data_IF_645592147046
#
_entry.id   IF_645592147046
#
_cell.length_a   1.000
_cell.length_b   1.000
_cell.length_c   1.000
_cell.angle_alpha   90.00
_cell.angle_beta   90.00
_cell.angle_gamma   90.00
#
_symmetry.space_group_name_H-M   'P 1'
#
loop_
_entity.id
_entity.type
_entity.pdbx_description
1 polymer ?
#
# COMPACT_ATOMS: atom_id res chain seq x y z
N UNK A 1 43.11 19.32 28.42
CA UNK A 1 42.73 19.56 27.50
C UNK A 1 41.31 19.29 27.62
N UNK A 2 40.05 20.12 27.57
CA UNK A 2 38.62 19.92 28.12
C UNK A 2 38.24 19.22 26.85
N UNK A 3 37.93 17.63 26.62
CA UNK A 3 37.14 16.94 25.91
C UNK A 3 35.72 17.25 25.86
N UNK A 4 35.82 18.51 24.49
CA UNK A 4 34.45 18.27 23.99
C UNK A 4 33.34 17.77 23.47
N UNK A 5 32.33 16.97 24.02
CA UNK A 5 31.56 15.77 23.30
C UNK A 5 30.81 16.23 22.35
N UNK A 6 31.21 15.29 21.46
CA UNK A 6 30.61 15.57 20.22
C UNK A 6 29.48 15.76 20.04
N UNK A 7 28.71 16.30 19.11
CA UNK A 7 26.97 16.61 19.21
C UNK A 7 26.77 16.40 17.50
N UNK A 8 25.51 16.30 17.53
CA UNK A 8 25.23 16.01 15.96
C UNK A 8 25.15 17.08 15.43
N UNK A 9 25.46 16.82 14.20
CA UNK A 9 25.25 18.05 13.10
C UNK A 9 24.57 18.04 11.44
N UNK A 10 24.40 16.90 11.42
CA UNK A 10 23.23 16.53 10.47
C UNK A 10 23.35 15.12 10.53
N UNK A 11 21.92 14.72 9.79
CA UNK A 11 21.77 13.24 9.55
C UNK A 11 21.28 12.88 8.12
N UNK A 12 21.42 11.64 7.89
CA UNK A 12 21.35 11.10 6.65
C UNK A 12 19.96 11.55 5.86
N UNK A 13 19.97 11.96 4.54
CA UNK A 13 18.68 12.41 3.98
C UNK A 13 18.14 11.09 3.04
N UNK A 14 16.75 11.26 3.11
CA UNK A 14 16.36 10.15 1.98
C UNK A 14 16.25 8.75 2.84
N UNK A 15 16.14 7.78 1.55
CA UNK A 15 15.67 7.03 2.48
C UNK A 15 16.81 5.60 2.55
N UNK A 16 18.10 6.01 2.70
CA UNK A 16 19.61 5.51 3.24
C UNK A 16 19.71 4.75 4.08
N UNK A 17 20.11 4.17 4.81
CA UNK A 17 21.02 3.30 6.12
C UNK A 17 21.05 4.85 6.59
N UNK A 18 20.61 4.54 8.06
CA UNK A 18 20.62 5.98 9.29
C UNK A 18 22.20 6.14 9.13
N UNK A 19 22.55 7.16 8.89
CA UNK A 19 24.18 7.79 9.17
C UNK A 19 24.02 9.71 10.17
N UNK A 20 24.71 9.27 11.46
CA UNK A 20 24.46 10.38 12.11
C UNK A 20 25.91 11.30 11.61
N UNK A 21 25.88 12.01 11.77
CA UNK A 21 27.21 13.17 11.39
C UNK A 21 27.83 14.18 12.36
N UNK A 22 28.86 14.37 13.10
CA UNK A 22 29.15 14.63 14.21
C UNK A 22 29.94 15.87 13.96
N UNK A 23 29.78 16.65 14.76
CA UNK A 23 31.07 17.98 15.22
C UNK A 23 32.41 17.37 15.33
N UNK A 24 32.60 16.58 15.61
CA UNK A 24 34.22 16.13 15.69
C UNK A 24 34.52 15.13 13.81
N UNK A 25 33.76 15.40 12.64
CA UNK A 25 33.73 15.09 11.80
C UNK A 25 33.70 13.58 11.70
N UNK A 26 33.01 12.69 12.57
CA UNK A 26 32.99 11.53 12.40
C UNK A 26 31.32 10.94 11.91
N UNK A 27 31.28 10.00 11.65
CA UNK A 27 30.00 9.28 10.70
C UNK A 27 29.86 8.48 11.26
N UNK A 28 28.95 7.83 12.01
CA UNK A 28 28.18 6.59 12.89
C UNK A 28 26.99 6.27 12.30
N UNK A 29 26.33 5.11 12.67
CA UNK A 29 25.20 4.64 12.27
C UNK A 29 24.06 5.14 12.93
N UNK A 30 23.30 4.29 13.70
CA UNK A 30 21.65 4.78 13.84
C UNK A 30 21.92 5.71 15.17
N UNK A 31 21.20 6.78 15.73
CA UNK A 31 20.64 7.50 16.86
C UNK A 31 19.33 7.83 16.65
N UNK A 32 18.59 7.92 17.68
CA UNK A 32 17.50 8.10 18.09
C UNK A 32 16.66 9.26 17.25
N UNK A 33 17.31 10.32 17.27
CA UNK A 33 17.36 11.11 16.50
C UNK A 33 17.13 11.34 15.09
N UNK A 34 18.18 10.58 14.36
CA UNK A 34 18.60 10.69 12.97
C UNK A 34 17.69 9.79 12.48
N UNK A 35 17.06 8.89 13.42
CA UNK A 35 15.92 7.76 12.77
C UNK A 35 14.55 8.34 12.96
N UNK A 36 14.38 9.41 13.86
CA UNK A 36 13.42 9.91 13.85
C UNK A 36 13.09 11.06 12.87
N UNK A 37 14.43 11.34 12.20
CA UNK A 37 14.77 12.09 10.93
C UNK A 37 13.72 11.62 9.46
N UNK A 38 14.83 10.39 9.74
CA UNK A 38 14.42 8.89 8.32
C UNK A 38 12.91 8.76 8.46
N UNK A 39 12.32 8.71 9.61
CA UNK A 39 10.82 8.11 9.80
C UNK A 39 9.82 9.42 8.94
N UNK A 40 10.03 10.66 9.48
CA UNK A 40 9.41 12.00 9.16
C UNK A 40 9.31 11.82 7.37
N UNK A 41 10.59 11.81 7.12
CA UNK A 41 10.96 11.82 5.24
C UNK A 41 10.30 10.38 4.77
N UNK A 42 10.55 9.17 5.48
CA UNK A 42 9.92 8.26 5.19
C UNK A 42 8.15 7.96 4.91
N UNK A 43 7.51 8.84 6.24
CA UNK A 43 5.69 9.11 6.30
C UNK A 43 5.67 10.10 5.02
N UNK A 44 6.77 10.94 4.61
CA UNK A 44 6.00 12.01 4.03
C UNK A 44 6.18 11.08 2.40
N UNK A 45 6.71 10.44 2.46
CA UNK A 45 6.89 9.43 1.03
C UNK A 45 5.84 8.87 0.62
N UNK A 46 5.83 8.28 2.19
CA UNK A 46 4.49 7.24 2.09
C UNK A 46 3.16 7.94 1.97
N UNK A 47 2.89 8.94 2.34
CA UNK A 47 1.61 9.94 2.57
C UNK A 47 1.51 10.56 0.05
N UNK A 48 2.59 11.06 -0.02
CA UNK A 48 2.61 11.23 -0.99
C UNK A 48 2.28 10.11 -2.34
N UNK A 49 2.58 9.17 -2.09
CA UNK A 49 3.12 8.00 -2.97
C UNK A 49 1.75 6.63 -2.82
N UNK A 50 0.70 7.56 -1.98
CA UNK A 50 -0.38 6.44 -1.59
C UNK A 50 -1.37 6.55 -2.74
N UNK A 51 -2.34 5.76 -3.29
CA UNK A 51 -3.33 5.17 -4.05
C UNK A 51 -4.54 5.87 -3.54
N UNK A 52 -5.20 6.06 -4.38
CA UNK A 52 -6.99 6.58 -4.17
C UNK A 52 -7.59 5.11 -4.96
N UNK A 53 -7.94 4.23 -3.87
CA UNK A 53 -8.93 3.59 -4.33
C UNK A 53 -10.86 3.36 -4.32
N UNK A 54 -11.34 3.17 -5.17
CA UNK A 54 -12.71 3.09 -5.57
C UNK A 54 -13.58 2.31 -5.43
N UNK A 55 -12.68 1.02 -4.54
CA UNK A 55 -13.45 -0.35 -4.36
C UNK A 55 -13.06 -1.25 -5.65
N UNK A 56 -12.99 -1.27 -6.43
CA UNK A 56 -12.11 -1.66 -8.06
C UNK A 56 -10.96 -1.80 -7.79
N UNK A 57 -10.37 -0.40 -8.09
CA UNK A 57 -8.98 -0.23 -8.56
C UNK A 57 -8.49 0.73 -7.55
N UNK A 58 -7.05 0.46 -7.20
CA UNK A 58 -6.62 1.60 -6.76
C UNK A 58 -5.70 1.99 -7.77
N UNK A 59 -5.45 3.75 -7.72
CA UNK A 59 -5.19 4.44 -8.64
C UNK A 59 -3.62 4.79 -7.82
N UNK A 60 -2.76 5.20 -7.97
CA UNK A 60 -1.75 5.52 -7.72
C UNK A 60 -1.15 7.08 -8.49
N UNK A 61 -0.22 8.06 -7.84
CA UNK A 61 0.13 9.11 -8.36
C UNK A 61 1.21 9.05 -9.24
N UNK A 62 1.80 8.04 -9.74
CA UNK A 62 2.48 7.65 -10.36
C UNK A 62 1.54 7.08 -12.16
N UNK A 63 0.38 7.26 -11.61
CA UNK A 63 -0.70 6.75 -13.16
C UNK A 63 -0.68 5.23 -13.40
N UNK A 64 -0.08 4.84 -12.19
CA UNK A 64 -0.10 3.14 -12.50
C UNK A 64 -1.74 2.93 -11.59
N UNK A 65 -2.43 1.82 -12.29
CA UNK A 65 -3.61 1.06 -11.74
C UNK A 65 -3.02 -0.24 -11.23
N UNK A 66 -3.75 -0.12 -10.21
CA UNK A 66 -3.62 -2.01 -9.73
C UNK A 66 -5.42 -2.32 -9.17
N UNK A 67 -5.39 -3.61 -9.13
CA UNK A 67 -6.75 -4.10 -8.45
C UNK A 67 -6.79 -3.42 -7.13
N UNK A 68 -7.45 -3.35 -6.19
CA UNK A 68 -8.09 -3.21 -4.92
C UNK A 68 -7.74 -4.02 -4.21
N UNK A 69 -6.65 -4.50 -3.21
CA UNK A 69 -7.09 -5.02 -2.36
C UNK A 69 -7.84 -5.46 -1.18
N UNK A 70 -8.98 -4.50 -1.50
CA UNK A 70 -9.97 -4.51 -0.37
C UNK A 70 -11.47 -4.59 -1.34
N UNK A 71 -11.21 -4.87 -2.64
CA UNK A 71 -12.32 -4.63 -3.49
C UNK A 71 -13.36 -5.78 -2.42
N UNK A 72 -14.24 -5.94 -2.69
CA UNK A 72 -15.37 -6.66 -2.90
C UNK A 72 -16.12 -7.28 -4.10
N UNK A 73 -15.35 -8.07 -4.21
CA UNK A 73 -16.19 -8.74 -5.81
C UNK A 73 -17.33 -7.72 -6.03
N UNK A 74 -17.34 -7.46 -7.04
CA UNK A 74 -18.86 -6.82 -7.48
C UNK A 74 -19.89 -8.76 -7.43
N UNK A 75 -21.01 -8.04 -6.09
CA UNK A 75 -21.17 -8.90 -5.46
C UNK A 75 -22.42 -9.90 -5.52
N UNK A 76 -22.58 -9.64 -7.25
CA UNK A 76 -23.25 -10.81 -8.15
C UNK A 76 -23.18 -11.28 -9.16
N UNK A 77 -22.96 -12.46 -9.79
CA UNK A 77 -22.11 -12.80 -11.00
C UNK A 77 -23.49 -12.48 -12.20
N UNK A 78 -24.56 -12.36 -11.75
CA UNK A 78 -25.14 -11.61 -12.87
C UNK A 78 -24.92 -10.37 -13.32
N UNK A 79 -24.40 -9.52 -12.73
CA UNK A 79 -24.02 -8.31 -13.12
C UNK A 79 -22.94 -8.38 -14.24
N UNK A 80 -22.12 -9.41 -13.96
CA UNK A 80 -20.67 -9.60 -14.93
C UNK A 80 -21.44 -10.73 -16.14
N UNK A 81 -21.91 -11.63 -15.75
CA UNK A 81 -22.59 -13.04 -16.81
C UNK A 81 -23.99 -12.82 -17.35
N UNK A 82 -24.17 -12.80 -18.77
CA UNK A 82 -25.90 -13.08 -19.03
C UNK A 82 -26.10 -14.23 -18.83
N UNK A 83 -26.89 -14.65 -18.00
CA UNK A 83 -26.99 -15.85 -17.50
C UNK A 83 -28.84 -16.05 -18.46
N UNK A 84 -29.04 -15.28 -19.30
CA UNK A 84 -30.57 -15.68 -20.04
C UNK A 84 -30.74 -17.23 -20.32
N UNK A 85 -31.52 -17.91 -19.64
CA UNK A 85 -31.89 -19.22 -20.45
C UNK A 85 -31.51 -20.32 -19.14
N UNK A 86 -30.46 -19.56 -17.79
CA UNK A 86 -30.34 -20.62 -17.54
C UNK A 86 -31.66 -20.80 -16.30
N UNK A 87 -31.56 -22.08 -15.59
CA UNK A 87 -32.45 -22.58 -14.95
C UNK A 87 -32.70 -22.56 -13.74
N UNK A 88 -31.12 -21.70 -12.94
CA UNK A 88 -30.61 -21.46 -12.04
C UNK A 88 -31.34 -19.99 -11.64
N UNK A 89 -31.52 -19.59 -10.44
CA UNK A 89 -32.10 -18.10 -10.01
C UNK A 89 -30.82 -17.26 -9.87
N UNK A 90 -31.47 -15.95 -10.30
CA UNK A 90 -30.19 -15.01 -10.04
C UNK A 90 -29.52 -15.06 -8.84
N UNK A 91 -30.53 -15.12 -8.05
CA UNK A 91 -30.42 -15.50 -6.33
C UNK A 91 -29.30 -16.60 -5.90
N UNK A 92 -29.28 -17.78 -6.53
CA UNK A 92 -28.33 -18.98 -6.31
C UNK A 92 -27.03 -18.64 -7.39
N UNK A 93 -27.43 -18.46 -8.30
CA UNK A 93 -26.09 -17.70 -8.67
C UNK A 93 -24.98 -17.17 -8.31
N UNK A 94 -25.46 -16.14 -7.76
CA UNK A 94 -24.77 -14.78 -6.87
C UNK A 94 -24.37 -15.63 -5.95
N UNK A 95 -24.87 -16.44 -4.96
CA UNK A 95 -24.75 -16.96 -3.80
C UNK A 95 -23.55 -18.37 -4.18
N UNK A 96 -23.32 -18.75 -5.34
CA UNK A 96 -22.46 -19.77 -5.58
C UNK A 96 -20.98 -18.92 -6.33
N UNK A 97 -21.36 -17.72 -6.81
CA UNK A 97 -20.09 -16.93 -6.41
C UNK A 97 -19.84 -16.16 -5.45
N UNK A 98 -20.59 -16.04 -4.44
CA UNK A 98 -20.22 -16.00 -2.88
C UNK A 98 -19.43 -16.84 -2.56
N UNK A 99 -19.41 -18.08 -2.51
CA UNK A 99 -19.30 -19.01 -1.64
C UNK A 99 -17.94 -19.43 -2.22
N UNK A 100 -17.67 -19.34 -3.79
CA UNK A 100 -16.63 -19.99 -4.14
C UNK A 100 -15.92 -18.64 -4.97
N UNK A 101 -16.24 -17.69 -4.42
CA UNK A 101 -15.35 -16.95 -5.15
C UNK A 101 -14.79 -16.68 -6.49
N UNK A 102 -16.04 -17.77 -7.54
CA UNK A 102 -16.09 -17.70 -8.76
C UNK A 102 -17.43 -17.86 -9.26
N UNK A 103 -17.43 -16.93 -10.37
CA UNK A 103 -19.10 -16.87 -11.27
C UNK A 103 -19.40 -18.47 -12.12
N UNK A 104 -19.95 -19.14 -11.68
CA UNK A 104 -20.50 -20.46 -12.55
C UNK A 104 -20.68 -19.94 -14.01
N UNK A 105 -20.42 -21.20 -14.73
CA UNK A 105 -20.67 -20.99 -16.23
C UNK A 105 -22.05 -20.73 -16.22
N UNK A 106 -23.11 -20.33 -17.11
CA UNK A 106 -24.36 -20.60 -17.70
C UNK A 106 -24.26 -22.05 -18.04
N UNK A 107 -25.98 -22.65 -17.61
CA UNK A 107 -26.22 -23.87 -17.92
C UNK A 107 -27.57 -23.79 -18.92
N UNK A 108 -27.97 -24.68 -19.91
CA UNK A 108 -28.80 -24.25 -20.74
C UNK A 108 -29.38 -25.84 -21.18
#
# INVERSE_FOLDING_TARGET
MSDTEAYIVDCQTGLGPIETYWSDGTVTGYTDYCQSVHDRVLEGERAANAPVCDGIVCRYPSGEIAPDPNAVPDDRCTNQINYAGDPRSNAEINSIGEQTGQCPAPIS
#
